data_IF_362731488397
#
_entry.id   IF_362731488397
#
_cell.length_a   1.000
_cell.length_b   1.000
_cell.length_c   1.000
_cell.angle_alpha   90.00
_cell.angle_beta   90.00
_cell.angle_gamma   90.00
#
_symmetry.space_group_name_H-M   'P 1'
#
loop_
_entity.id
_entity.type
_entity.pdbx_description
1 polymer ?
#
# COMPACT_ATOMS: atom_id res chain seq x y z
N UNK A 1 2.46 -4.59 -28.46
CA UNK A 1 1.54 -4.83 -27.13
C UNK A 1 2.19 -4.14 -25.83
N UNK A 2 1.54 -3.50 -24.57
CA UNK A 2 1.99 -2.95 -23.85
C UNK A 2 2.41 -4.54 -22.29
N UNK A 3 3.73 -3.81 -22.26
CA UNK A 3 4.24 -4.46 -21.23
C UNK A 3 3.81 -4.46 -19.50
N UNK A 4 3.14 -5.37 -19.52
CA UNK A 4 2.01 -5.30 -18.31
C UNK A 4 2.61 -6.41 -17.09
N UNK A 5 2.95 -5.70 -15.85
CA UNK A 5 2.92 -6.39 -14.43
C UNK A 5 1.20 -6.00 -13.83
N UNK A 6 0.96 -7.39 -13.48
CA UNK A 6 -0.29 -7.53 -12.72
C UNK A 6 -0.87 -8.89 -11.75
N UNK A 7 -0.80 -8.76 -10.44
CA UNK A 7 -0.96 -9.95 -9.66
C UNK A 7 -2.00 -10.57 -10.02
N UNK A 8 -2.46 -11.66 -8.99
CA UNK A 8 -3.27 -12.87 -9.36
C UNK A 8 -4.15 -12.71 -8.56
N UNK A 9 -4.91 -11.34 -8.66
CA UNK A 9 -6.34 -11.09 -7.80
C UNK A 9 -7.42 -11.57 -8.61
N UNK A 10 -8.41 -12.07 -7.97
CA UNK A 10 -10.19 -12.29 -8.98
C UNK A 10 -10.44 -11.40 -9.96
N UNK A 11 -10.13 -9.99 -9.44
CA UNK A 11 -10.56 -8.94 -9.92
C UNK A 11 -9.97 -8.77 -11.51
N UNK A 12 -8.91 -9.30 -11.35
CA UNK A 12 -7.49 -9.03 -12.45
C UNK A 12 -7.40 -10.37 -12.99
N UNK A 13 -8.17 -11.41 -13.22
CA UNK A 13 -7.78 -12.99 -13.65
C UNK A 13 -8.67 -12.58 -15.03
N UNK A 14 -9.27 -12.00 -15.38
CA UNK A 14 -10.01 -12.11 -16.37
C UNK A 14 -8.83 -11.32 -17.64
N UNK A 15 -9.02 -10.23 -16.89
CA UNK A 15 -7.29 -8.75 -17.10
C UNK A 15 -6.18 -9.61 -17.78
N UNK A 16 -5.81 -10.62 -17.17
CA UNK A 16 -4.51 -11.47 -17.67
C UNK A 16 -4.95 -12.56 -18.95
N UNK A 17 -5.95 -12.63 -19.06
CA UNK A 17 -6.19 -13.40 -20.46
C UNK A 17 -6.36 -12.64 -21.99
N UNK A 18 -5.98 -11.42 -21.37
CA UNK A 18 -5.71 -10.26 -22.89
C UNK A 18 -4.67 -10.70 -23.34
N UNK A 19 -3.60 -11.79 -23.99
CA UNK A 19 -2.30 -11.48 -24.26
C UNK A 19 -2.34 -11.38 -25.50
N UNK A 20 -3.46 -10.85 -26.48
CA UNK A 20 -3.29 -10.02 -27.65
C UNK A 20 -3.11 -8.98 -27.56
N UNK A 21 -3.75 -8.13 -26.49
CA UNK A 21 -3.52 -6.46 -26.53
C UNK A 21 -1.78 -6.32 -25.40
N UNK A 22 -2.19 -7.26 -24.61
CA UNK A 22 -0.69 -7.20 -23.84
C UNK A 22 0.03 -8.19 -23.16
N UNK A 23 1.48 -7.90 -23.19
CA UNK A 23 2.33 -8.81 -22.53
C UNK A 23 2.32 -8.75 -21.32
N UNK A 24 2.12 -9.53 -20.81
CA UNK A 24 2.10 -10.33 -19.11
C UNK A 24 3.51 -10.48 -18.97
N UNK A 25 4.16 -9.56 -17.91
CA UNK A 25 5.65 -10.48 -17.88
C UNK A 25 5.50 -11.25 -16.17
N UNK A 26 5.49 -12.44 -16.16
CA UNK A 26 5.74 -13.53 -15.13
C UNK A 26 6.52 -13.04 -14.45
N UNK A 27 6.21 -12.67 -13.10
CA UNK A 27 7.19 -12.31 -11.66
C UNK A 27 6.76 -13.64 -10.51
N UNK A 28 7.68 -14.03 -9.84
CA UNK A 28 7.40 -14.70 -8.57
C UNK A 28 7.13 -13.77 -7.84
N UNK A 29 6.22 -14.22 -6.58
CA UNK A 29 5.96 -13.65 -5.29
C UNK A 29 5.16 -12.46 -5.83
N UNK A 30 4.37 -11.87 -6.94
CA UNK A 30 3.17 -11.27 -7.26
C UNK A 30 3.71 -9.72 -7.35
N UNK A 31 2.31 -8.72 -7.81
CA UNK A 31 3.33 -7.64 -8.43
C UNK A 31 4.40 -7.04 -7.06
N UNK A 32 3.85 -6.73 -5.94
CA UNK A 32 4.30 -6.08 -4.85
C UNK A 32 5.68 -5.58 -4.47
N UNK A 33 6.44 -7.46 -4.81
CA UNK A 33 7.70 -7.59 -5.25
C UNK A 33 8.19 -6.88 -6.23
N UNK A 34 7.80 -6.45 -6.91
CA UNK A 34 8.45 -5.44 -8.20
C UNK A 34 8.15 -4.34 -8.39
N UNK A 35 7.38 -3.82 -7.64
CA UNK A 35 7.45 -2.04 -7.86
C UNK A 35 8.55 -1.31 -7.99
N UNK A 36 10.26 -1.59 -7.53
CA UNK A 36 11.12 -0.85 -8.06
C UNK A 36 11.33 -0.90 -9.31
N UNK A 37 10.85 -2.12 -9.85
CA UNK A 37 11.28 -2.10 -11.48
C UNK A 37 10.37 -1.11 -11.95
N UNK A 38 9.41 -0.66 -11.71
CA UNK A 38 8.21 -0.11 -12.45
C UNK A 38 9.03 1.09 -11.90
N UNK A 39 9.38 1.83 -10.46
CA UNK A 39 9.60 3.28 -10.29
C UNK A 39 10.56 3.60 -10.61
N UNK A 40 11.78 2.67 -10.65
CA UNK A 40 13.41 2.69 -10.60
C UNK A 40 13.70 2.36 -12.10
N UNK A 41 13.89 1.61 -13.11
CA UNK A 41 13.58 0.80 -13.95
C UNK A 41 12.82 1.06 -15.29
N UNK A 42 11.60 2.09 -14.69
CA UNK A 42 10.52 2.39 -15.89
C UNK A 42 10.20 1.03 -16.55
N UNK A 43 10.39 0.29 -16.09
CA UNK A 43 10.05 -1.21 -17.23
C UNK A 43 9.05 -1.48 -17.85
N UNK A 44 8.07 -1.60 -17.43
CA UNK A 44 6.21 -1.39 -17.53
C UNK A 44 5.62 -0.58 -18.04
N UNK A 45 4.97 -0.58 -18.98
CA UNK A 45 3.78 0.26 -19.43
C UNK A 45 2.55 0.12 -18.82
N UNK A 46 1.76 -0.71 -18.21
CA UNK A 46 0.64 -0.60 -17.43
C UNK A 46 1.46 -1.46 -16.51
N UNK A 47 1.51 -1.42 -15.08
CA UNK A 47 1.26 -1.39 -13.21
C UNK A 47 0.55 -1.55 -12.45
N UNK A 48 0.45 -2.68 -11.84
CA UNK A 48 -0.22 -2.45 -10.47
C UNK A 48 0.62 -1.68 -9.93
N UNK A 49 0.00 -0.97 -8.82
CA UNK A 49 0.79 -0.14 -8.02
C UNK A 49 0.40 0.15 -6.60
N UNK A 50 1.32 0.39 -5.36
CA UNK A 50 0.68 0.18 -4.32
C UNK A 50 0.65 1.82 -4.26
N UNK A 51 -0.78 2.68 -3.70
CA UNK A 51 -0.75 4.24 -3.76
C UNK A 51 0.50 4.92 -3.19
N UNK A 52 0.81 4.58 -2.44
CA UNK A 52 1.98 5.48 -1.42
C UNK A 52 2.80 5.73 -2.28
N UNK A 53 3.39 4.47 -2.71
CA UNK A 53 4.50 4.59 -3.87
C UNK A 53 4.34 5.07 -5.15
N UNK A 54 3.22 5.16 -5.38
CA UNK A 54 2.87 6.20 -6.71
C UNK A 54 2.53 7.38 -5.95
N UNK A 55 2.11 7.55 -5.05
CA UNK A 55 2.55 9.34 -4.71
C UNK A 55 3.46 9.71 -4.30
N UNK A 56 4.38 8.67 -3.67
CA UNK A 56 6.07 9.11 -3.88
C UNK A 56 6.53 9.07 -5.33
N UNK A 57 6.31 8.20 -5.94
CA UNK A 57 7.03 8.09 -7.61
C UNK A 57 6.80 9.92 -8.50
N UNK A 58 5.25 10.03 -7.68
CA UNK A 58 4.92 10.82 -8.75
C UNK A 58 5.24 12.51 -8.34
N UNK A 59 5.82 12.35 -7.28
CA UNK A 59 6.18 13.42 -6.20
C UNK A 59 8.19 13.53 -6.74
N UNK A 60 8.62 12.96 -7.38
CA UNK A 60 9.36 12.62 -7.62
C UNK A 60 9.65 12.44 -9.73
N UNK A 61 8.47 13.09 -10.24
CA UNK A 61 8.51 12.58 -11.81
C UNK A 61 8.81 11.41 -12.30
N UNK A 62 8.28 10.33 -11.56
CA UNK A 62 8.56 9.21 -12.52
C UNK A 62 7.02 9.45 -13.53
N UNK A 63 7.50 8.96 -14.53
CA UNK A 63 6.67 9.18 -15.51
C UNK A 63 5.34 7.78 -15.51
N UNK A 64 4.50 7.93 -14.89
CA UNK A 64 3.19 7.55 -14.65
C UNK A 64 2.29 8.51 -14.40
N UNK A 65 1.02 7.89 -14.78
CA UNK A 65 -0.52 8.80 -14.35
C UNK A 65 -1.14 7.42 -14.00
N UNK A 66 -2.39 7.58 -12.83
CA UNK A 66 -3.14 6.79 -12.35
C UNK A 66 -4.14 6.51 -13.26
N UNK A 67 -4.77 5.03 -13.37
CA UNK A 67 -6.25 5.07 -13.88
C UNK A 67 -6.59 4.70 -12.23
N UNK A 68 -8.16 4.97 -12.51
CA UNK A 68 -8.81 5.05 -11.33
C UNK A 68 -9.28 3.71 -11.26
N UNK A 69 -8.72 2.78 -11.34
CA UNK A 69 -9.19 1.26 -10.83
C UNK A 69 -8.35 0.54 -9.14
N UNK A 70 -9.45 0.32 -8.76
CA UNK A 70 -8.27 -0.79 -7.45
C UNK A 70 -8.60 -1.93 -7.58
N UNK A 71 -7.18 -2.37 -7.54
CA UNK A 71 -6.72 -4.06 -7.58
C UNK A 71 -7.07 -4.51 -6.07
N UNK A 72 -6.68 -3.55 -5.00
CA UNK A 72 -6.61 -4.26 -3.45
C UNK A 72 -7.21 -3.10 -3.30
N UNK A 73 -8.28 -2.77 -1.68
CA UNK A 73 -8.40 -1.95 -0.77
C UNK A 73 -9.10 -2.64 0.24
N UNK A 74 -8.22 -2.16 1.39
CA UNK A 74 -8.86 -2.89 2.59
C UNK A 74 -8.53 -2.38 4.15
N UNK A 75 -8.80 -2.29 5.13
CA UNK A 75 -8.71 -1.98 6.40
C UNK A 75 -7.46 -2.77 6.88
N UNK A 76 -6.54 -1.62 7.63
CA UNK A 76 -4.94 -1.83 7.81
C UNK A 76 -4.68 -2.17 9.17
N UNK A 77 -6.15 -2.08 10.03
CA UNK A 77 -5.85 -2.37 11.73
C UNK A 77 -5.17 -3.85 12.04
N UNK A 78 -5.54 -4.86 11.09
CA UNK A 78 -4.91 -6.33 11.51
C UNK A 78 -3.73 -6.73 11.41
N UNK A 79 -2.91 -5.59 10.40
CA UNK A 79 -2.03 -5.68 10.32
C UNK A 79 -0.14 -5.15 11.05
N UNK A 80 -1.07 -4.77 12.43
CA UNK A 80 0.02 -3.87 13.03
C UNK A 80 0.07 -4.99 14.32
N UNK A 81 0.82 -6.24 14.50
CA UNK A 81 0.97 -7.09 15.45
C UNK A 81 1.96 -7.29 16.48
N UNK A 82 1.77 -7.89 17.91
CA UNK A 82 2.56 -7.71 18.77
C UNK A 82 2.93 -9.24 18.97
N UNK A 83 4.02 -9.80 19.85
CA UNK A 83 3.89 -10.87 20.48
C UNK A 83 3.63 -10.91 21.97
N UNK A 84 2.05 -12.05 22.05
CA UNK A 84 1.70 -11.74 23.48
C UNK A 84 2.66 -12.73 24.17
N UNK A 85 3.22 -13.75 23.86
CA UNK A 85 4.19 -14.19 24.90
C UNK A 85 4.72 -13.73 25.55
N UNK A 86 4.82 -12.22 25.39
CA UNK A 86 6.20 -11.35 25.95
C UNK A 86 5.05 -10.00 26.73
N UNK A 87 3.73 -9.97 26.66
CA UNK A 87 3.04 -9.51 27.40
C UNK A 87 1.94 -8.70 26.33
N UNK A 88 1.04 -7.64 26.60
CA UNK A 88 0.33 -6.95 25.80
C UNK A 88 0.96 -5.69 25.54
N UNK A 89 0.83 -5.11 24.52
CA UNK A 89 1.09 -3.87 24.10
C UNK A 89 -0.66 -3.47 22.78
N UNK A 90 -0.21 -2.36 23.79
CA UNK A 90 -1.75 -1.66 23.33
C UNK A 90 -1.22 -0.34 22.22
N UNK A 91 -1.97 0.88 21.67
CA UNK A 91 -1.76 1.61 20.63
C UNK A 91 -0.39 2.67 21.85
N UNK A 92 -0.93 2.80 22.61
CA UNK A 92 -0.54 3.76 23.79
C UNK A 92 0.84 3.60 24.02
N UNK A 93 1.35 2.36 24.13
CA UNK A 93 2.53 1.89 24.58
C UNK A 93 3.50 2.08 23.65
N UNK A 94 3.28 2.14 22.53
CA UNK A 94 3.93 2.52 21.28
C UNK A 94 5.05 3.47 21.57
N UNK A 95 5.06 4.81 22.44
CA UNK A 95 5.47 6.06 22.50
C UNK A 95 7.05 5.40 22.57
N UNK A 96 8.37 5.21 22.06
CA UNK A 96 9.33 4.82 22.64
C UNK A 96 10.15 3.21 22.12
N UNK A 97 9.22 2.70 21.60
CA UNK A 97 8.72 1.56 20.88
C UNK A 97 9.72 1.01 20.13
N UNK A 98 10.08 -0.54 19.41
CA UNK A 98 10.81 -0.63 18.44
C UNK A 98 9.75 -0.76 17.70
N UNK A 99 8.74 -0.57 16.16
CA UNK A 99 7.91 -0.88 15.46
C UNK A 99 8.84 -1.30 14.45
N UNK A 100 8.52 -2.94 13.50
CA UNK A 100 8.98 -3.33 12.56
C UNK A 100 7.96 -2.84 11.65
N UNK A 101 8.54 -2.70 10.49
CA UNK A 101 8.25 -2.97 9.22
C UNK A 101 8.73 -2.53 7.54
N UNK A 102 8.32 -3.27 6.66
CA UNK A 102 9.21 -3.47 5.43
C UNK A 102 9.81 -2.90 5.09
N UNK A 103 9.24 -1.48 4.86
CA UNK A 103 10.32 -0.01 4.27
C UNK A 103 9.14 0.92 5.02
N UNK A 104 9.54 2.03 5.19
CA UNK A 104 8.89 3.19 6.00
C UNK A 104 7.87 3.81 4.82
N UNK A 105 8.22 3.63 3.75
CA UNK A 105 7.24 3.87 2.52
C UNK A 105 6.26 3.03 2.01
N UNK A 106 6.07 1.79 2.69
CA UNK A 106 4.71 0.88 2.43
C UNK A 106 3.28 1.68 2.23
N UNK A 107 2.60 1.42 1.85
CA UNK A 107 1.16 1.57 1.90
C UNK A 107 0.58 1.39 3.51
N UNK A 108 0.85 -0.37 3.73
CA UNK A 108 0.36 -0.33 4.70
C UNK A 108 0.85 0.28 6.05
N UNK A 109 2.25 0.55 5.84
CA UNK A 109 2.62 1.32 6.82
C UNK A 109 1.97 2.85 7.37
N UNK A 110 2.14 3.18 6.19
CA UNK A 110 1.25 4.91 5.91
C UNK A 110 -0.03 4.96 6.55
N UNK A 111 -0.81 3.52 6.19
CA UNK A 111 -2.41 3.77 6.96
C UNK A 111 -2.78 3.68 8.17
N UNK A 112 -1.23 2.22 9.40
CA UNK A 112 -1.49 2.10 10.46
C UNK A 112 -0.55 3.14 10.99
N UNK A 113 0.09 4.66 10.48
CA UNK A 113 0.81 5.43 11.05
C UNK A 113 -0.23 6.02 11.13
N UNK A 114 -1.22 6.75 10.33
CA UNK A 114 -2.81 7.85 10.26
C UNK A 114 -3.18 7.38 11.56
N UNK A 115 -3.53 5.81 11.25
CA UNK A 115 -4.75 4.94 12.58
C UNK A 115 -4.42 5.12 13.61
N UNK A 116 -3.23 5.50 14.03
CA UNK A 116 -2.23 5.51 15.59
C UNK A 116 -2.34 6.41 15.82
N UNK A 117 -2.67 7.89 14.61
CA UNK A 117 -2.33 9.51 15.03
C UNK A 117 -3.90 9.56 15.73
N UNK A 118 -4.49 9.24 14.60
CA UNK A 118 -5.74 10.02 14.49
C UNK A 118 -6.84 9.73 15.21
N UNK A 119 -6.91 8.14 15.22
CA UNK A 119 -7.80 7.13 15.83
C UNK A 119 -7.33 6.64 17.84
N UNK A 120 -6.02 6.83 17.77
CA UNK A 120 -5.19 6.23 18.85
C UNK A 120 -4.57 7.60 19.79
N UNK A 121 -4.44 8.68 18.96
CA UNK A 121 -3.59 10.06 19.73
C UNK A 121 -1.99 9.60 19.84
N UNK A 122 -1.81 8.48 18.71
CA UNK A 122 -0.23 8.17 19.33
C UNK A 122 0.71 9.55 18.36
N UNK A 123 2.00 10.13 18.78
CA UNK A 123 2.81 10.46 18.04
C UNK A 123 3.42 9.44 17.27
N UNK A 124 3.61 9.60 16.29
CA UNK A 124 4.49 8.19 15.41
C UNK A 124 5.87 9.19 15.23
N UNK A 125 6.11 10.06 15.73
CA UNK A 125 7.15 10.55 15.76
C UNK A 125 8.39 10.29 17.31
N UNK A 126 7.60 9.72 17.96
CA UNK A 126 7.99 9.19 19.00
C UNK A 126 8.00 7.73 19.17
N UNK A 127 7.69 7.15 18.00
CA UNK A 127 8.16 5.43 17.54
C UNK A 127 9.44 5.72 16.98
N UNK A 128 10.37 4.51 17.32
CA UNK A 128 11.57 4.11 16.72
C UNK A 128 11.08 3.17 15.39
N UNK A 129 11.22 3.11 14.10
CA UNK A 129 10.89 2.61 13.11
C UNK A 129 11.90 1.50 12.61
N UNK A 130 11.95 0.16 13.00
CA UNK A 130 12.97 -0.35 11.63
C UNK A 130 12.29 -0.87 10.83
N UNK A 131 13.33 -0.90 9.64
CA UNK A 131 12.72 -1.36 8.35
C UNK A 131 13.73 -1.62 7.72
N UNK A 132 13.45 -3.11 7.12
CA UNK A 132 14.39 -4.40 6.78
C UNK A 132 14.86 -4.23 4.61
N UNK A 133 14.22 -3.29 4.53
CA UNK A 133 13.89 -2.83 2.85
C UNK A 133 14.07 -1.68 2.20
N UNK A 134 14.42 -1.20 1.77
CA UNK A 134 14.79 0.31 1.20
C UNK A 134 13.33 0.29 0.51
N UNK A 135 13.08 1.82 -0.05
CA UNK A 135 11.84 2.46 -0.40
C UNK A 135 11.59 1.91 -1.79
N UNK A 136 10.36 2.03 -2.64
CA UNK A 136 10.81 1.32 -3.66
C UNK A 136 11.35 2.88 -4.78
N UNK A 137 11.04 4.13 -4.45
CA UNK A 137 11.65 5.23 -4.82
C UNK A 137 12.75 5.71 -4.15
N UNK A 138 13.82 5.70 -5.58
CA UNK A 138 15.09 5.36 -4.75
C UNK A 138 15.39 6.79 -4.56
N UNK A 139 14.81 7.61 -4.53
CA UNK A 139 14.93 9.28 -3.81
C UNK A 139 14.57 9.43 -3.04
N UNK A 140 13.28 8.76 -2.82
CA UNK A 140 13.05 8.97 -0.92
C UNK A 140 14.02 8.60 0.24
N UNK A 141 13.60 9.65 1.09
CA UNK A 141 14.48 9.06 1.84
C UNK A 141 13.61 9.71 3.63
N UNK A 142 14.29 7.86 4.24
CA UNK A 142 13.12 8.12 5.55
C UNK A 142 14.00 8.86 6.79
N UNK A 143 12.43 9.04 7.32
CA UNK A 143 12.71 10.04 8.40
C UNK A 143 13.87 9.42 9.57
N UNK A 144 14.12 10.93 10.62
CA UNK A 144 15.05 10.30 11.51
C UNK A 144 14.86 9.55 12.51
N UNK A 145 13.89 9.09 12.91
CA UNK A 145 13.32 8.09 13.64
C UNK A 145 13.31 6.92 12.83
N UNK A 146 13.63 6.53 12.13
CA UNK A 146 13.57 5.15 11.36
C UNK A 146 14.95 4.47 11.14
N UNK A 147 15.48 3.08 11.80
CA UNK A 147 16.50 2.77 11.35
C UNK A 147 16.46 1.33 11.11
N UNK A 148 17.46 1.19 10.08
CA UNK A 148 17.90 0.26 9.20
C UNK A 148 18.22 -1.52 10.64
N UNK A 149 17.32 -2.26 10.25
CA UNK A 149 17.53 -3.72 10.53
C UNK A 149 19.02 -4.43 10.40
N UNK A 150 19.52 -5.29 11.21
CA UNK A 150 21.03 -5.99 10.71
C UNK A 150 20.46 -6.53 9.35
N UNK A 151 21.53 -7.00 8.39
CA UNK A 151 21.76 -7.70 7.77
C UNK A 151 21.17 -9.08 7.90
N UNK A 152 20.25 -9.64 7.02
CA UNK A 152 20.06 -10.83 7.28
C UNK A 152 18.77 -10.87 8.52
N UNK A 153 18.65 -10.05 8.93
CA UNK A 153 17.44 -10.30 9.87
C UNK A 153 15.80 -10.24 9.63
N UNK A 154 15.33 -11.19 10.35
CA UNK A 154 13.47 -11.07 9.26
C UNK A 154 12.64 -10.43 10.56
N UNK A 155 11.36 -9.87 9.97
CA UNK A 155 10.51 -8.78 11.12
C UNK A 155 10.12 -10.00 11.97
N UNK A 156 9.51 -10.98 11.77
CA UNK A 156 9.12 -12.06 12.75
C UNK A 156 9.89 -12.60 13.41
N UNK A 157 11.06 -12.72 13.04
CA UNK A 157 12.15 -13.66 13.96
C UNK A 157 12.12 -12.46 15.05
N UNK A 158 12.21 -11.20 14.33
CA UNK A 158 12.57 -10.25 15.37
C UNK A 158 12.12 -10.05 16.62
N UNK A 159 10.64 -10.02 15.98
CA UNK A 159 9.48 -10.09 17.09
C UNK A 159 9.01 -10.85 18.31
N UNK A 160 9.45 -12.10 17.53
CA UNK A 160 9.79 -13.56 18.17
C UNK A 160 10.61 -13.22 19.48
N UNK A 161 11.58 -12.58 18.63
CA UNK A 161 12.97 -12.47 19.42
C UNK A 161 12.93 -11.52 20.99
N UNK A 162 11.64 -10.80 20.70
CA UNK A 162 11.57 -9.27 21.29
C UNK A 162 12.85 -8.04 21.31
N UNK A 163 13.45 -8.41 19.93
CA UNK A 163 14.39 -7.49 19.44
C UNK A 163 13.39 -6.36 19.08
N UNK A 164 11.85 -5.90 18.80
CA UNK A 164 11.43 -5.07 17.87
C UNK A 164 10.01 -5.65 19.19
N UNK A 165 9.03 -4.50 19.67
CA UNK A 165 8.14 -4.91 20.20
C UNK A 165 6.49 -4.88 19.76
N UNK A 166 6.50 -4.35 18.45
CA UNK A 166 5.46 -4.75 17.15
C UNK A 166 5.77 -4.45 15.87
N UNK A 167 5.22 -5.52 15.38
CA UNK A 167 5.43 -4.83 13.48
C UNK A 167 4.28 -5.21 12.88
N UNK A 168 4.66 -4.11 11.82
CA UNK A 168 3.52 -4.10 10.70
C UNK A 168 3.51 -5.07 9.33
N UNK A 169 2.97 -5.79 9.25
CA UNK A 169 2.75 -7.17 8.69
C UNK A 169 2.41 -7.22 7.15
N UNK A 170 2.52 -7.78 6.33
CA UNK A 170 2.15 -7.08 4.97
C UNK A 170 0.73 -8.36 5.10
N UNK A 171 0.52 -9.63 5.19
CA UNK A 171 -0.88 -10.29 5.57
C UNK A 171 -1.08 -10.52 7.29
N UNK A 172 -2.20 -11.33 7.49
CA UNK A 172 -2.35 -11.42 8.91
C UNK A 172 -2.04 -12.61 9.29
N UNK A 173 -1.29 -13.00 10.11
CA UNK A 173 -0.02 -13.84 10.41
C UNK A 173 -0.95 -14.75 11.00
N UNK A 174 -0.49 -15.98 10.59
CA UNK A 174 -1.37 -17.63 11.29
C UNK A 174 -1.35 -17.80 12.68
N UNK A 175 0.22 -17.08 13.51
CA UNK A 175 0.78 -18.03 14.30
C UNK A 175 0.32 -17.21 15.63
N UNK A 176 -0.74 -18.07 16.22
CA UNK A 176 -1.82 -17.37 17.39
C UNK A 176 -1.16 -16.66 18.58
N UNK A 177 0.16 -17.04 18.74
CA UNK A 177 0.99 -15.87 19.85
C UNK A 177 1.11 -14.32 18.98
N UNK A 178 0.88 -14.44 17.81
CA UNK A 178 1.06 -12.61 17.31
C UNK A 178 -0.48 -12.38 16.92
N UNK A 179 -0.45 -11.41 18.00
CA UNK A 179 -1.59 -10.69 18.36
C UNK A 179 -1.96 -9.03 17.84
N UNK A 180 -3.36 -9.00 17.45
CA UNK A 180 -3.38 -7.07 16.92
C UNK A 180 -3.30 -6.31 18.05
N UNK A 181 -2.40 -4.98 17.66
CA UNK A 181 -2.36 -4.42 19.14
C UNK A 181 -3.64 -3.77 18.87
N UNK A 182 -4.13 -3.25 17.68
CA UNK A 182 -5.69 -2.51 17.95
C UNK A 182 -6.89 -3.71 18.31
N UNK A 183 -7.29 -3.40 19.23
CA UNK A 183 -8.12 -4.42 19.70
C UNK A 183 -9.41 -4.35 18.51
N UNK A 184 -10.18 -5.50 18.75
CA UNK A 184 -10.18 -5.88 17.72
C UNK A 184 -11.17 -5.09 16.60
N UNK A 185 -9.95 -5.70 15.52
CA UNK A 185 -9.19 -4.81 14.16
C UNK A 185 -10.09 -4.71 13.22
N UNK A 186 -11.14 -5.74 12.82
CA UNK A 186 -12.41 -5.72 12.58
C UNK A 186 -12.80 -4.62 12.13
N UNK A 187 -13.68 -5.08 13.66
CA UNK A 187 -14.72 -4.00 14.29
C UNK A 187 -14.07 -2.31 14.27
N UNK A 188 -12.80 -1.97 14.72
CA UNK A 188 -12.55 -0.90 14.50
C UNK A 188 -12.24 -0.26 12.77
N UNK A 189 -11.78 -1.45 11.95
CA UNK A 189 -11.65 -1.12 10.21
C UNK A 189 -12.94 -0.62 10.20
N UNK A 190 -14.67 -1.53 10.54
CA UNK A 190 -15.85 -1.19 9.53
C UNK A 190 -16.24 0.51 10.32
N UNK A 191 -15.55 0.57 11.63
CA UNK A 191 -16.03 2.18 12.27
C UNK A 191 -15.33 3.25 11.49
N UNK A 192 -13.85 2.91 11.04
CA UNK A 192 -13.24 3.62 10.56
C UNK A 192 -13.62 4.17 8.69
N UNK A 193 -14.24 2.95 8.51
CA UNK A 193 -14.67 3.15 7.29
C UNK A 193 -16.37 3.89 7.44
N UNK A 194 -17.00 3.55 8.04
CA UNK A 194 -18.29 4.38 8.55
C UNK A 194 -17.68 6.01 8.77
N UNK A 195 -17.04 6.28 9.45
CA UNK A 195 -16.03 7.56 9.98
C UNK A 195 -15.84 8.42 8.54
N UNK A 196 -15.19 7.28 8.13
CA UNK A 196 -14.79 8.31 7.02
C UNK A 196 -15.80 8.04 5.48
N UNK A 197 -16.93 7.54 5.55
CA UNK A 197 -17.60 6.97 4.47
C UNK A 197 -16.36 6.31 3.03
N UNK A 198 -15.49 5.64 3.66
CA UNK A 198 -14.42 5.71 3.00
C UNK A 198 -13.94 4.01 2.73
N UNK A 199 -13.13 3.80 1.95
CA UNK A 199 -11.71 2.04 2.04
C UNK A 199 -10.54 2.65 2.09
N UNK A 200 -9.44 2.28 2.64
CA UNK A 200 -8.12 2.55 2.46
C UNK A 200 -7.99 1.66 0.91
N UNK A 201 -7.38 2.31 0.17
CA UNK A 201 -6.92 2.07 -0.92
C UNK A 201 -5.95 1.61 -0.34
N UNK A 202 -4.80 0.18 -1.26
CA UNK A 202 -3.81 -0.67 -1.46
C UNK A 202 -3.01 0.13 -2.40
N UNK A 203 -3.19 -0.95 -3.25
CA UNK A 203 -3.01 -0.89 -5.40
C UNK A 203 -3.98 -0.77 -5.84
N UNK A 204 -3.80 -0.06 -7.19
CA UNK A 204 -4.36 0.75 -7.84
C UNK A 204 -3.62 0.03 -9.35
N UNK A 205 -4.05 0.43 -10.33
CA UNK A 205 -3.15 0.43 -11.72
C UNK A 205 -3.14 2.11 -12.41
N UNK A 206 -1.08 1.89 -12.48
CA UNK A 206 -0.54 2.97 -13.06
C UNK A 206 -0.01 2.78 -14.70
N UNK A 207 -0.41 3.70 -15.72
CA UNK A 207 0.35 4.08 -17.21
C UNK A 207 1.21 4.45 -17.02
N UNK A 208 2.13 4.14 -17.83
CA UNK A 208 3.15 5.86 -18.30
C UNK A 208 2.79 6.60 -19.50
N UNK A 209 3.19 7.58 -18.98
CA UNK A 209 2.81 8.29 -19.67
C UNK A 209 2.76 8.59 -21.33
N UNK A 210 3.79 7.47 -21.80
CA UNK A 210 4.15 7.55 -23.04
C UNK A 210 2.83 6.41 -24.06
N UNK A 211 2.06 5.50 -22.80
CA UNK A 211 1.26 4.90 -23.15
C UNK A 211 -0.13 5.84 -23.81
N UNK A 212 -0.79 5.75 -25.24
CA UNK A 212 -1.67 6.65 -25.83
C UNK A 212 -3.01 6.93 -24.84
N UNK A 213 -3.55 7.85 -24.91
CA UNK A 213 -4.64 8.17 -24.33
C UNK A 213 -6.12 6.52 -24.89
N UNK A 214 -6.06 6.55 -25.83
CA UNK A 214 -7.02 5.48 -26.05
C UNK A 214 -6.80 4.13 -25.63
N UNK A 215 -4.87 4.23 -25.75
CA UNK A 215 -4.81 2.51 -25.04
C UNK A 215 -5.02 2.74 -23.81
N UNK A 216 -4.92 3.65 -23.10
CA UNK A 216 -4.99 3.75 -21.28
C UNK A 216 -6.94 3.70 -21.51
N UNK A 217 -7.42 3.85 -22.13
CA UNK A 217 -9.22 4.25 -21.54
C UNK A 217 -9.37 2.50 -22.07
N UNK A 218 -8.84 1.52 -23.44
CA UNK A 218 -8.78 0.56 -23.26
C UNK A 218 -8.28 -0.45 -22.49
N UNK A 219 -6.98 -0.64 -21.80
CA UNK A 219 -6.69 -0.95 -20.67
C UNK A 219 -7.81 -1.45 -19.72
N UNK A 220 -8.64 -0.04 -19.40
CA UNK A 220 -9.21 0.57 -18.42
C UNK A 220 -10.47 -0.39 -18.39
N UNK A 221 -10.89 -0.12 -19.70
CA UNK A 221 -12.11 -0.76 -20.00
C UNK A 221 -12.35 -2.74 -19.59
N UNK A 222 -10.99 -3.05 -19.88
CA UNK A 222 -10.45 -4.22 -20.27
C UNK A 222 -10.96 -4.97 -18.34
N UNK A 223 -9.95 -3.93 -17.53
CA UNK A 223 -10.18 -4.04 -16.51
C UNK A 223 -11.47 -4.00 -15.76
N UNK A 224 -12.66 -2.93 -16.20
CA UNK A 224 -14.05 -3.25 -15.26
C UNK A 224 -14.44 -4.38 -15.98
N UNK A 225 -14.57 -5.14 -17.18
CA UNK A 225 -14.80 -6.08 -17.66
C UNK A 225 -14.46 -7.30 -16.99
N UNK A 226 -13.16 -7.72 -16.42
CA UNK A 226 -12.63 -8.08 -15.93
C UNK A 226 -13.28 -8.28 -13.97
N UNK A 227 -13.32 -7.02 -13.56
CA UNK A 227 -14.09 -6.57 -12.43
C UNK A 227 -15.35 -7.57 -12.39
N UNK A 228 -15.96 -7.42 -13.33
CA UNK A 228 -17.56 -7.27 -13.87
C UNK A 228 -17.58 -8.65 -13.60
N UNK A 229 -17.10 -9.88 -14.36
CA UNK A 229 -16.82 -11.10 -14.32
C UNK A 229 -16.68 -11.94 -13.18
N UNK A 230 -15.42 -10.78 -11.97
CA UNK A 230 -15.36 -10.94 -10.70
C UNK A 230 -16.33 -11.04 -9.82
N UNK A 231 -17.60 -10.63 -10.37
CA UNK A 231 -19.09 -10.61 -9.42
C UNK A 231 -18.82 -9.28 -8.95
N UNK A 232 -18.37 -7.78 -9.10
CA UNK A 232 -17.73 -6.51 -9.36
C UNK A 232 -18.38 -6.41 -7.84
N UNK A 233 -17.33 -6.99 -7.05
CA UNK A 233 -16.97 -6.59 -5.56
C UNK A 233 -17.07 -5.22 -5.21
N UNK A 234 -17.56 -4.67 -3.78
CA UNK A 234 -18.29 -3.03 -4.22
C UNK A 234 -16.93 -2.70 -3.49
N UNK A 235 -16.19 -3.47 -2.46
CA UNK A 235 -15.06 -2.85 -2.08
C UNK A 235 -13.92 -2.53 -2.84
N UNK A 236 -13.89 -2.62 -3.93
CA UNK A 236 -12.96 -1.98 -4.88
C UNK A 236 -13.35 -1.11 -5.92
N UNK A 237 -13.76 -0.01 -5.45
CA UNK A 237 -14.21 0.95 -6.56
C UNK A 237 -13.66 0.98 -7.45
N UNK A 238 -13.46 1.73 -8.81
CA UNK A 238 -13.21 1.87 -9.99
C UNK A 238 -14.10 3.15 -10.82
N UNK A 239 -13.18 3.84 -11.70
CA UNK A 239 -13.90 5.29 -12.10
C UNK A 239 -13.55 6.47 -11.40
N UNK A 240 -13.22 7.99 -11.82
CA UNK A 240 -12.65 8.90 -11.26
C UNK A 240 -13.98 9.44 -10.05
N UNK A 241 -15.34 9.22 -10.51
CA UNK A 241 -16.14 9.54 -9.24
C UNK A 241 -16.43 8.78 -8.02
N UNK A 242 -16.08 7.11 -8.31
CA UNK A 242 -15.89 6.48 -6.97
C UNK A 242 -15.06 6.18 -6.25
N UNK A 243 -13.82 6.81 -6.92
CA UNK A 243 -12.53 6.58 -6.66
C UNK A 243 -11.73 7.56 -5.44
N UNK A 244 -12.75 9.17 -6.36
CA UNK A 244 -12.16 10.00 -5.72
C UNK A 244 -12.14 10.48 -4.33
N UNK A 245 -12.92 10.14 -3.16
CA UNK A 245 -12.56 10.50 -1.84
C UNK A 245 -11.73 9.84 -1.47
N UNK A 246 -11.70 8.35 -1.75
CA UNK A 246 -10.04 7.56 -1.34
C UNK A 246 -8.92 7.85 -1.32
N UNK A 247 -9.30 8.40 -2.69
CA UNK A 247 -8.01 8.59 -3.16
C UNK A 247 -7.20 10.31 -2.49
N UNK A 248 -8.23 10.87 -2.06
CA UNK A 248 -7.96 12.53 -1.79
C UNK A 248 -7.40 12.15 0.07
N UNK A 249 -8.00 11.01 0.83
CA UNK A 249 -7.38 10.37 2.00
C UNK A 249 -6.44 10.03 1.84
N UNK A 250 -5.93 9.17 0.70
CA UNK A 250 -4.25 8.70 0.80
C UNK A 250 -3.79 10.11 0.36
N UNK A 251 -3.63 10.76 -0.57
CA UNK A 251 -3.10 11.63 -0.88
C UNK A 251 -2.90 12.56 1.03
N UNK A 252 -3.91 12.72 1.79
CA UNK A 252 -4.07 13.29 3.00
C UNK A 252 -2.72 12.85 3.84
N UNK A 253 -3.19 11.18 3.88
CA UNK A 253 -1.98 10.15 4.69
C UNK A 253 -0.65 10.54 4.21
N UNK A 254 -0.66 10.33 2.81
CA UNK A 254 1.15 10.59 2.18
C UNK A 254 1.28 12.37 2.88
N UNK A 255 0.44 12.96 2.91
CA UNK A 255 1.60 14.65 2.96
C UNK A 255 1.41 14.87 4.53
N UNK A 256 0.28 14.95 5.37
CA UNK A 256 0.17 14.74 6.45
C UNK A 256 1.79 13.90 7.21
N UNK A 257 1.85 12.76 7.07
CA UNK A 257 2.94 12.14 6.98
C UNK A 257 4.45 12.74 6.34
N UNK A 258 4.63 13.45 5.84
CA UNK A 258 5.65 13.75 4.87
C UNK A 258 6.51 12.74 3.66
N UNK A 259 5.52 12.12 3.51
CA UNK A 259 5.68 10.84 2.40
C UNK A 259 5.58 11.72 1.17
N UNK A 260 5.20 12.83 0.90
CA UNK A 260 5.28 13.58 -0.19
C UNK A 260 5.35 15.41 0.39
N UNK A 261 5.83 15.98 -0.36
CA UNK A 261 6.71 17.19 -0.12
C UNK A 261 5.47 18.22 -0.10
N UNK A 262 4.23 18.14 -1.05
CA UNK A 262 2.85 18.35 -1.31
C UNK A 262 2.14 17.53 -1.32
N UNK A 263 0.71 18.42 -1.06
CA UNK A 263 -0.25 17.86 -0.93
C UNK A 263 -0.86 17.93 -2.71
N UNK A 264 -1.12 16.84 -3.31
CA UNK A 264 -1.69 16.66 -5.14
C UNK A 264 -3.09 17.04 -4.86
N UNK A 265 -3.04 17.06 -5.79
CA UNK A 265 -5.24 16.55 -6.44
C UNK A 265 -4.99 15.54 -6.87
N UNK A 266 -6.97 15.30 -7.10
CA UNK A 266 -6.73 14.03 -7.95
C UNK A 266 -6.74 14.15 -9.32
N UNK A 267 -6.49 15.13 -9.48
CA UNK A 267 -6.74 15.51 -11.37
C UNK A 267 -4.92 15.57 -11.32
N UNK A 268 -4.45 16.13 -10.84
CA UNK A 268 -2.69 15.54 -10.79
C UNK A 268 -2.44 14.35 -11.22
N UNK A 269 -2.64 13.65 -10.29
CA UNK A 269 -2.49 12.11 -10.39
C UNK A 269 -2.56 11.34 -11.96
N UNK A 270 -4.09 11.69 -12.68
CA UNK A 270 -4.10 11.63 -13.71
C UNK A 270 -3.74 12.03 -14.87
N UNK A 271 -2.81 12.66 -14.90
CA UNK A 271 -1.67 13.30 -15.93
C UNK A 271 -0.10 12.77 -15.95
#
# INVERSE_FOLDING_TARGET
MLKTLMGDQEVTRQFKTRTDKLNFVEVKGGAAQHFKRVVRDLEFDVAEMAIITYLIAKAYAKPYRLLPFTVLARYQHPFLVYNAARGTVTPEDLHGKRVGVRSYSVTTGAWIRQILAEDHGVDISRIKWVTYEEAHVAEFRDPPNVERAPAGKEITAMLKAGEIDAAILGAIPTDPQLKPVIRDPEAAGKRWGEKHGAIQLNHLVVVKNTVPQMAADEVFRMLVESKTAAGNPPNLPHGLEATRHDLELAIDCAYKQRLIPQRFTVEQLLR
#
